data_IF_224755117557
#
_entry.id   IF_224755117557
#
_cell.length_a   1.000
_cell.length_b   1.000
_cell.length_c   1.000
_cell.angle_alpha   90.00
_cell.angle_beta   90.00
_cell.angle_gamma   90.00
#
_symmetry.space_group_name_H-M   'P 1'
#
loop_
_entity.id
_entity.type
_entity.pdbx_description
1 polymer ?
#
# COMPACT_ATOMS: atom_id res chain seq x y z
N UNK A 1 -13.54 -1.50 15.19
CA UNK A 1 -14.09 -1.96 13.70
C UNK A 1 -13.55 -1.31 12.78
N UNK A 2 -12.75 -1.66 11.62
CA UNK A 2 -12.19 -1.22 10.85
C UNK A 2 -13.48 -1.05 9.82
N UNK A 3 -14.24 -0.50 9.06
CA UNK A 3 -14.84 -0.19 8.03
C UNK A 3 -14.49 -0.43 6.35
N UNK A 4 -13.29 -0.59 6.45
CA UNK A 4 -12.46 -0.85 4.97
C UNK A 4 -13.48 -1.24 4.03
N UNK A 5 -14.11 -2.05 4.12
CA UNK A 5 -14.76 -2.60 2.74
C UNK A 5 -16.43 -3.12 3.32
N UNK A 6 -17.39 -2.01 3.47
CA UNK A 6 -18.66 -2.01 3.84
C UNK A 6 -19.26 -2.29 2.47
N UNK A 7 -19.78 -2.96 1.48
CA UNK A 7 -20.50 -3.17 0.18
C UNK A 7 -21.39 -2.09 -0.04
N UNK A 8 -21.82 -0.73 0.21
CA UNK A 8 -22.77 0.19 0.43
C UNK A 8 -22.90 0.53 -0.94
N UNK A 9 -21.95 0.17 -2.07
CA UNK A 9 -22.01 1.33 -3.18
C UNK A 9 -21.84 2.69 -3.42
N UNK A 10 -21.37 3.01 -2.04
CA UNK A 10 -20.36 4.36 -1.75
C UNK A 10 -18.86 3.70 -1.36
N UNK A 11 -17.97 4.38 -2.77
CA UNK A 11 -16.80 3.96 -2.12
C UNK A 11 -16.62 4.51 -1.43
N UNK A 12 -16.02 4.09 -0.40
CA UNK A 12 -15.41 4.10 1.35
C UNK A 12 -13.95 5.02 0.75
N UNK A 13 -13.55 6.29 0.98
CA UNK A 13 -12.78 7.22 0.78
C UNK A 13 -12.38 7.33 2.43
N UNK A 14 -10.84 6.69 2.61
CA UNK A 14 -10.50 7.49 3.97
C UNK A 14 -10.55 8.94 4.24
N UNK A 15 -10.35 9.27 5.40
CA UNK A 15 -9.87 10.34 5.42
C UNK A 15 -8.40 10.60 5.78
N UNK A 16 -7.48 9.79 6.06
CA UNK A 16 -6.19 9.59 5.48
C UNK A 16 -5.57 8.65 4.37
N UNK A 17 -5.39 8.96 3.64
CA UNK A 17 -5.09 8.13 2.54
C UNK A 17 -3.83 6.94 3.05
N UNK A 18 -3.18 7.62 4.13
CA UNK A 18 -2.41 6.76 4.98
C UNK A 18 -3.50 4.97 5.01
N UNK A 19 -4.18 4.89 5.49
CA UNK A 19 -5.31 4.18 5.76
C UNK A 19 -5.52 3.01 4.82
N UNK A 20 -5.20 3.68 3.31
CA UNK A 20 -5.27 2.63 1.72
C UNK A 20 -4.06 2.12 1.85
N UNK A 21 -3.20 2.21 2.23
CA UNK A 21 -1.64 1.56 2.44
C UNK A 21 -1.21 1.01 3.44
N UNK A 22 -1.81 0.83 4.49
CA UNK A 22 -1.60 0.60 5.52
C UNK A 22 -1.51 -1.35 5.96
N UNK A 23 -0.61 -1.68 6.18
CA UNK A 23 -0.66 -3.38 6.52
C UNK A 23 -1.02 -3.64 7.52
N UNK A 24 -1.54 -4.24 7.94
CA UNK A 24 -1.97 -4.96 9.24
C UNK A 24 -0.81 -6.35 9.14
N UNK A 25 -0.50 -7.45 10.59
CA UNK A 25 -0.29 -8.64 10.45
C UNK A 25 -1.09 -9.12 11.75
N UNK A 26 -1.15 -10.27 11.31
CA UNK A 26 -1.64 -11.54 12.38
C UNK A 26 -0.61 -11.59 13.30
N UNK A 27 -1.13 -11.31 14.97
CA UNK A 27 -0.72 -11.46 16.26
C UNK A 27 0.51 -12.58 16.29
N UNK A 28 0.32 -13.71 15.63
CA UNK A 28 1.58 -14.75 15.04
C UNK A 28 2.77 -14.52 14.57
N UNK A 29 2.43 -13.03 13.53
CA UNK A 29 3.87 -12.90 13.03
C UNK A 29 5.23 -12.88 13.99
N UNK A 30 6.29 -13.10 12.85
CA UNK A 30 7.46 -13.02 13.28
C UNK A 30 8.46 -11.53 13.54
N UNK A 31 9.11 -10.97 14.32
CA UNK A 31 9.40 -9.72 14.66
C UNK A 31 9.70 -9.03 13.26
N UNK A 32 10.45 -9.71 12.87
CA UNK A 32 11.06 -9.91 11.15
C UNK A 32 10.03 -9.11 10.34
N UNK A 33 8.94 -10.09 9.98
CA UNK A 33 7.60 -9.51 9.30
C UNK A 33 6.82 -8.12 9.99
N UNK A 34 6.60 -8.35 11.61
CA UNK A 34 6.63 -6.64 12.20
C UNK A 34 7.30 -5.61 11.71
N UNK A 35 8.94 -5.54 11.63
CA UNK A 35 9.47 -4.54 11.51
C UNK A 35 9.12 -4.38 9.82
N UNK A 36 9.01 -5.23 8.95
CA UNK A 36 9.15 -4.87 7.81
C UNK A 36 7.72 -4.22 7.17
N UNK A 37 6.89 -4.25 7.73
CA UNK A 37 5.16 -3.52 7.94
C UNK A 37 5.30 -1.92 8.67
N UNK A 38 6.20 -1.84 9.48
CA UNK A 38 6.36 -0.62 10.18
C UNK A 38 7.03 0.24 8.91
N UNK A 39 8.34 -0.46 8.28
CA UNK A 39 9.03 0.60 7.19
C UNK A 39 8.45 -0.03 5.75
N UNK A 40 7.30 -0.61 5.45
CA UNK A 40 6.30 -0.06 4.71
C UNK A 40 5.56 0.79 4.76
N UNK A 41 4.26 1.04 6.37
CA UNK A 41 3.56 2.27 6.29
C UNK A 41 4.73 3.19 6.66
N UNK A 42 5.50 3.08 6.65
CA UNK A 42 6.32 5.04 7.20
C UNK A 42 6.75 4.93 5.50
N UNK A 43 7.05 3.94 4.75
CA UNK A 43 6.90 4.18 3.32
C UNK A 43 6.64 5.09 2.58
N UNK A 44 5.24 4.09 2.83
CA UNK A 44 3.47 4.98 1.74
C UNK A 44 3.29 6.11 2.49
N UNK A 45 3.66 6.59 3.95
CA UNK A 45 4.05 8.06 4.46
C UNK A 45 4.92 9.02 3.72
N UNK A 46 5.83 8.45 3.29
CA UNK A 46 6.98 9.48 3.23
C UNK A 46 6.91 9.53 1.26
N UNK A 47 6.47 8.63 0.58
CA UNK A 47 5.45 8.87 -0.42
C UNK A 47 4.33 9.98 -0.70
N UNK A 48 3.18 9.38 0.16
CA UNK A 48 2.27 10.86 0.25
C UNK A 48 2.53 11.73 0.18
N UNK A 49 3.95 11.88 1.31
CA UNK A 49 4.62 13.38 1.76
C UNK A 49 5.31 13.70 0.64
N UNK A 50 5.63 13.29 -0.43
CA UNK A 50 6.50 13.66 -1.41
C UNK A 50 8.10 13.62 -0.97
N UNK A 51 8.67 13.04 0.13
CA UNK A 51 10.23 12.76 0.46
C UNK A 51 10.48 11.51 -0.39
N UNK A 52 9.86 10.51 -0.63
CA UNK A 52 10.46 9.88 -1.97
C UNK A 52 9.38 9.72 -3.43
N UNK A 53 10.40 8.68 -4.00
CA UNK A 53 9.17 8.93 -5.22
C UNK A 53 8.83 7.51 -5.52
N UNK A 54 7.84 7.39 -6.27
CA UNK A 54 7.42 5.91 -6.37
C UNK A 54 8.20 4.94 -7.05
N UNK A 55 8.99 5.21 -7.44
CA UNK A 55 10.57 3.65 -7.73
C UNK A 55 11.06 3.46 -6.49
N UNK A 56 11.52 4.43 -5.37
CA UNK A 56 12.06 4.15 -3.92
C UNK A 56 11.12 3.76 -3.02
N UNK A 57 9.46 3.93 -2.84
CA UNK A 57 8.56 3.46 -2.64
C UNK A 57 8.64 1.76 -3.28
N UNK A 58 8.46 1.59 -4.51
CA UNK A 58 8.20 -0.15 -5.08
C UNK A 58 9.64 -0.50 -4.85
N UNK A 59 10.73 -0.01 -5.14
CA UNK A 59 12.05 -0.73 -3.90
C UNK A 59 11.64 -1.30 -2.56
N UNK A 60 11.38 -0.64 -1.72
CA UNK A 60 10.76 -0.70 -0.67
C UNK A 60 9.55 -2.29 -0.25
N UNK A 61 8.64 -2.04 -1.31
CA UNK A 61 7.79 -3.11 -1.09
C UNK A 61 8.53 -4.51 -1.27
N UNK A 62 9.06 -4.28 -2.27
CA UNK A 62 10.25 -5.78 -2.90
C UNK A 62 11.19 -5.55 -2.04
N UNK A 63 11.57 -4.99 -1.62
CA UNK A 63 12.35 -5.19 -0.46
C UNK A 63 12.14 -6.17 0.96
N UNK A 64 10.75 -5.58 1.03
CA UNK A 64 10.16 -5.86 2.65
C UNK A 64 9.40 -7.48 1.96
N UNK A 65 8.98 -7.47 0.78
CA UNK A 65 8.63 -8.96 0.34
C UNK A 65 6.96 -9.03 0.44
N UNK A 66 6.43 -7.51 -0.49
CA UNK A 66 5.75 -7.44 -1.23
C UNK A 66 6.17 -7.32 -2.94
N UNK A 67 5.46 -8.80 -3.35
CA UNK A 67 6.17 -8.76 -4.83
C UNK A 67 5.62 -8.68 -5.95
N UNK A 68 6.56 -8.18 -6.79
CA UNK A 68 6.05 -7.72 -8.25
C UNK A 68 5.02 -6.35 -8.00
N UNK A 69 5.92 -5.25 -6.84
CA UNK A 69 5.27 -4.16 -7.14
C UNK A 69 5.20 -3.20 -8.39
N UNK A 70 6.05 -3.65 -8.95
CA UNK A 70 5.88 -2.85 -10.26
C UNK A 70 4.74 -3.63 -11.64
N UNK A 71 4.12 -5.15 -11.07
CA UNK A 71 3.88 -5.67 -12.22
C UNK A 71 2.10 -4.57 -11.88
N UNK A 72 1.89 -4.99 -11.05
CA UNK A 72 0.84 -4.09 -10.11
C UNK A 72 0.60 -2.75 -10.82
N UNK A 73 1.16 -1.68 -10.99
CA UNK A 73 1.62 -0.58 -11.39
C UNK A 73 1.44 -1.04 -12.60
N UNK A 74 2.15 -1.61 -13.18
CA UNK A 74 1.80 -2.04 -15.01
C UNK A 74 0.18 -2.26 -15.21
N UNK A 75 -0.46 -3.13 -14.63
CA UNK A 75 -1.40 -3.75 -14.81
C UNK A 75 -2.58 -2.57 -14.17
N UNK A 76 -2.46 -1.92 -13.78
CA UNK A 76 -3.33 -0.58 -13.19
C UNK A 76 -2.50 0.63 -14.06
N UNK A 77 -1.79 0.62 -14.77
CA UNK A 77 -1.66 1.78 -15.59
C UNK A 77 -2.33 0.96 -17.31
N UNK A 78 -2.07 0.13 -17.57
CA UNK A 78 -3.20 -0.49 -18.45
C UNK A 78 -4.24 -0.62 -18.06
N UNK A 79 -4.69 -0.82 -17.23
CA UNK A 79 -6.44 -0.67 -17.16
C UNK A 79 -6.99 0.96 -16.78
N UNK A 80 -6.35 1.35 -16.52
CA UNK A 80 -6.39 3.52 -16.58
C UNK A 80 -6.53 3.58 -17.87
N UNK A 81 -6.20 3.56 -18.76
CA UNK A 81 -5.55 3.82 -20.78
C UNK A 81 -6.47 3.17 -20.86
N UNK A 82 -7.19 2.14 -20.67
CA UNK A 82 -8.38 1.24 -20.90
C UNK A 82 -9.97 2.20 -20.89
N UNK A 83 -9.78 3.20 -19.84
CA UNK A 83 -11.02 4.22 -19.55
C UNK A 83 -11.36 5.36 -20.02
N UNK A 84 -10.06 5.80 -20.93
CA UNK A 84 -10.08 7.15 -21.28
C UNK A 84 -9.97 7.43 -22.54
#
# INVERSE_FOLDING_TARGET
MSRIAERTGIIWIPDDTLDLLSVDVDGNCSEEDFRGMLAINQAGRDWLLGKIDIIEYLDKLEYYGIPNPFEILDEFADHVDFVT
#
